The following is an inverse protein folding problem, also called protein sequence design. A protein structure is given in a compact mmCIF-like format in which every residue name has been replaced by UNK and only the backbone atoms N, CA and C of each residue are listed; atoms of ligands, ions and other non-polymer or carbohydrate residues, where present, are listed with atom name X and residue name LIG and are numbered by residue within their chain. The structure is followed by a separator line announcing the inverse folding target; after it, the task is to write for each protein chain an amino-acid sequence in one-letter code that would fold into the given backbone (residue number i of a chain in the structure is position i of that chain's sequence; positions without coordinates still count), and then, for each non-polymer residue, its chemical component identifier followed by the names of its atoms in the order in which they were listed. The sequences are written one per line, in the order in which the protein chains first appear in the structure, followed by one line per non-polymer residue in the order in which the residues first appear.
data_IF_773455728424
#
_entry.id   IF_773455728424
#
_cell.length_a   1.000
_cell.length_b   1.000
_cell.length_c   1.000
_cell.angle_alpha   90.00
_cell.angle_beta   90.00
_cell.angle_gamma   90.00
#
_symmetry.space_group_name_H-M   'P 1'
#
loop_
_entity.id
_entity.type
_entity.pdbx_description
1 polymer ?
#
# COMPACT_ATOMS: atom_id res chain seq x y z
N UNK A 1 2.86 23.80 40.28
CA UNK A 1 3.80 23.61 40.41
C UNK A 1 4.86 22.31 40.29
N UNK A 2 5.20 22.17 39.74
CA UNK A 2 6.35 20.92 39.07
C UNK A 2 6.75 20.55 39.91
N UNK A 3 7.45 19.11 40.83
CA UNK A 3 7.60 18.61 41.94
C UNK A 3 9.37 18.53 41.62
N UNK A 4 10.26 19.43 42.28
CA UNK A 4 11.44 19.51 41.90
C UNK A 4 12.03 18.36 41.50
N UNK A 5 13.12 18.07 40.75
CA UNK A 5 13.68 17.07 40.69
C UNK A 5 15.10 16.73 41.77
N UNK A 6 15.04 15.60 42.18
CA UNK A 6 15.72 15.58 43.22
C UNK A 6 16.85 14.59 42.65
N UNK A 7 18.35 14.64 44.01
CA UNK A 7 19.52 13.36 43.53
C UNK A 7 18.68 11.98 43.85
N UNK A 8 18.17 11.90 44.73
CA UNK A 8 17.04 10.71 44.67
C UNK A 8 16.35 10.31 43.29
N UNK A 9 15.46 11.28 42.97
CA UNK A 9 14.78 10.49 41.79
C UNK A 9 16.20 9.86 40.77
N UNK A 10 17.29 10.71 40.57
CA UNK A 10 18.57 10.40 39.77
C UNK A 10 19.31 9.34 40.13
N UNK A 11 19.32 9.01 41.39
CA UNK A 11 19.75 7.62 41.88
C UNK A 11 18.72 6.23 41.73
N UNK A 12 17.63 6.59 42.03
CA UNK A 12 16.28 5.59 41.44
C UNK A 12 16.15 5.47 40.06
N UNK A 13 15.91 6.18 39.11
CA UNK A 13 16.36 5.98 37.95
C UNK A 13 17.54 5.15 37.46
N UNK A 14 18.59 5.36 37.87
CA UNK A 14 20.26 4.88 37.68
C UNK A 14 19.50 3.18 37.74
N UNK A 15 19.17 3.03 38.75
CA UNK A 15 18.82 1.76 39.93
C UNK A 15 17.92 0.77 39.02
N UNK A 16 16.82 1.46 38.62
CA UNK A 16 15.51 0.96 37.98
C UNK A 16 16.01 0.67 36.39
N UNK A 17 16.87 1.81 35.90
CA UNK A 17 17.01 0.94 34.23
C UNK A 17 18.65 0.20 34.56
N UNK A 18 19.38 0.28 35.42
CA UNK A 18 19.98 -1.48 35.57
C UNK A 18 19.48 -2.30 35.90
N UNK A 19 18.66 -2.29 36.05
CA UNK A 19 17.23 -3.13 36.02
C UNK A 19 16.90 -4.54 34.97
N UNK A 20 16.68 -3.06 34.11
CA UNK A 20 16.41 -3.60 32.58
C UNK A 20 14.78 -2.91 32.94
N UNK A 21 14.58 -2.25 33.41
CA UNK A 21 13.18 -1.48 33.95
C UNK A 21 12.86 -0.58 32.06
N UNK A 22 11.88 -0.84 31.76
CA UNK A 22 11.33 0.31 30.64
C UNK A 22 10.94 1.67 30.85
N UNK A 23 11.18 2.77 30.83
CA UNK A 23 11.03 4.08 31.16
C UNK A 23 9.33 4.73 31.11
N UNK A 24 8.49 3.67 30.74
CA UNK A 24 7.33 4.18 30.72
C UNK A 24 6.75 2.92 32.14
N UNK A 25 8.00 2.07 32.76
CA UNK A 25 7.71 1.34 33.87
C UNK A 25 8.31 2.55 34.63
N UNK A 26 9.65 2.90 34.86
CA UNK A 26 9.89 3.88 35.82
C UNK A 26 9.39 5.06 36.12
N UNK A 27 8.70 5.55 35.05
CA UNK A 27 7.61 6.94 35.55
C UNK A 27 6.14 6.21 36.36
N UNK A 28 5.91 5.22 36.32
CA UNK A 28 4.82 4.98 37.25
C UNK A 28 5.61 4.45 38.75
N UNK A 29 6.40 3.88 38.33
CA UNK A 29 7.16 3.62 39.53
C UNK A 29 7.52 4.52 40.73
N UNK A 30 7.88 5.94 39.97
CA UNK A 30 8.49 7.31 40.54
C UNK A 30 7.88 7.87 40.73
N UNK A 31 6.36 7.56 40.33
CA UNK A 31 5.05 8.75 40.04
C UNK A 31 5.61 10.04 39.21
N UNK A 32 6.65 9.87 38.12
CA UNK A 32 7.02 10.98 37.04
C UNK A 32 6.64 10.94 36.40
N UNK A 33 6.35 11.72 35.39
CA UNK A 33 6.11 12.23 33.48
C UNK A 33 7.43 11.10 33.06
N UNK A 34 7.21 10.34 32.03
CA UNK A 34 7.66 9.45 31.12
C UNK A 34 9.05 10.79 30.63
N UNK A 35 8.81 11.88 30.28
CA UNK A 35 9.34 12.93 30.01
C UNK A 35 10.42 13.46 31.33
N UNK A 36 10.26 13.52 32.12
CA UNK A 36 11.17 13.56 33.26
C UNK A 36 12.15 12.75 33.29
N UNK A 37 11.69 11.32 33.41
CA UNK A 37 12.69 9.87 33.52
C UNK A 37 13.87 10.20 32.21
N UNK A 38 13.05 10.26 30.47
CA UNK A 38 13.89 10.15 29.95
C UNK A 38 15.15 11.51 30.24
N UNK A 39 14.43 12.61 30.36
CA UNK A 39 15.45 13.73 30.85
C UNK A 39 16.67 13.36 31.65
N UNK A 40 16.19 12.75 33.01
CA UNK A 40 17.33 12.12 33.99
C UNK A 40 18.25 11.14 33.54
N UNK A 41 17.55 10.19 32.24
CA UNK A 41 18.23 9.25 32.09
C UNK A 41 19.30 9.73 30.93
N UNK A 42 18.91 10.58 30.46
CA UNK A 42 20.05 11.98 29.72
C UNK A 42 21.04 12.21 30.32
N UNK A 43 20.63 12.81 31.32
CA UNK A 43 21.55 13.64 32.12
C UNK A 43 22.54 12.75 32.93
N UNK A 44 22.32 11.51 33.01
CA UNK A 44 23.39 10.29 33.28
C UNK A 44 23.98 9.15 32.29
N UNK A 45 24.01 9.64 31.23
CA UNK A 45 24.44 8.91 30.06
C UNK A 45 23.67 7.72 29.41
N UNK A 46 22.29 7.38 30.14
CA UNK A 46 21.29 6.13 30.17
C UNK A 46 20.65 6.07 28.97
N UNK A 47 20.58 5.21 27.87
CA UNK A 47 19.86 4.69 26.88
C UNK A 47 18.80 3.85 27.39
N UNK A 48 17.58 4.16 26.91
CA UNK A 48 16.31 3.12 27.06
C UNK A 48 16.18 2.68 25.42
N UNK A 49 16.85 2.85 24.78
CA UNK A 49 16.96 2.31 22.82
C UNK A 49 16.39 0.54 23.55
N UNK A 50 15.56 0.35 22.66
CA UNK A 50 15.24 -0.86 22.80
C UNK A 50 16.01 -1.98 22.17
N UNK A 51 16.20 -2.90 23.11
CA UNK A 51 17.63 -3.80 23.50
C UNK A 51 17.69 -4.66 21.69
N UNK A 52 19.04 -4.78 21.89
CA UNK A 52 19.41 -5.92 20.58
C UNK A 52 18.44 -6.32 19.47
N UNK A 53 17.26 -7.32 20.34
CA UNK A 53 16.68 -8.35 20.17
C UNK A 53 15.24 -7.69 19.20
N UNK A 54 14.97 -6.38 20.05
CA UNK A 54 14.27 -5.60 19.66
C UNK A 54 14.19 -4.59 18.01
N UNK A 55 15.62 -4.86 17.86
CA UNK A 55 16.21 -3.76 17.03
C UNK A 55 16.64 -4.93 15.62
N UNK A 56 17.11 -6.19 16.17
CA UNK A 56 17.32 -7.65 15.33
C UNK A 56 16.30 -7.88 14.47
N UNK A 57 14.97 -7.92 15.56
CA UNK A 57 13.50 -7.91 15.15
C UNK A 57 12.95 -6.94 14.00
N UNK A 58 13.56 -5.73 14.29
CA UNK A 58 12.78 -5.00 13.26
C UNK A 58 13.61 -4.53 11.82
N UNK A 59 15.11 -5.41 11.99
CA UNK A 59 15.23 -5.39 11.00
C UNK A 59 15.23 -6.83 10.29
N UNK A 60 15.21 -8.14 11.02
CA UNK A 60 14.05 -8.83 10.17
C UNK A 60 13.42 -8.65 9.53
N UNK A 61 12.06 -7.91 9.95
CA UNK A 61 10.73 -7.48 9.71
C UNK A 61 11.01 -6.38 8.24
N UNK A 62 12.04 -5.74 8.35
CA UNK A 62 12.02 -4.65 7.03
C UNK A 62 12.87 -5.81 5.81
N UNK A 63 13.19 -6.76 5.74
CA UNK A 63 14.14 -7.79 5.03
C UNK A 63 12.77 -8.49 4.81
N UNK A 64 12.25 -8.93 5.74
CA UNK A 64 10.77 -9.39 4.72
C UNK A 64 9.63 -8.79 4.16
N UNK A 65 9.67 -7.70 4.67
CA UNK A 65 8.68 -6.79 3.99
C UNK A 65 9.27 -6.28 2.64
N UNK A 66 10.98 -6.03 2.65
CA UNK A 66 11.28 -5.47 1.22
C UNK A 66 11.18 -6.89 0.05
N UNK A 67 11.30 -8.32 0.60
CA UNK A 67 11.47 -9.75 0.01
C UNK A 67 9.20 -9.80 0.05
N UNK A 68 8.61 -8.99 0.32
CA UNK A 68 7.29 -9.38 0.14
C UNK A 68 7.06 -8.56 -0.93
N UNK A 69 7.57 -7.07 -0.85
CA UNK A 69 7.31 -6.36 -2.06
C UNK A 69 7.96 -6.92 -3.24
N UNK A 70 9.01 -6.70 -3.49
CA UNK A 70 9.56 -7.95 -4.78
C UNK A 70 8.31 -9.03 -5.22
N UNK A 71 8.14 -9.88 -4.44
CA UNK A 71 7.49 -11.05 -4.77
C UNK A 71 5.82 -10.66 -5.40
N UNK A 72 5.03 -9.32 -4.58
CA UNK A 72 3.99 -9.22 -4.95
C UNK A 72 4.51 -8.23 -6.67
N UNK A 73 5.05 -7.37 -6.83
CA UNK A 73 5.72 -6.52 -8.14
C UNK A 73 5.68 -8.23 -9.22
N UNK A 74 6.32 -8.99 -9.08
CA UNK A 74 6.29 -10.16 -9.84
C UNK A 74 5.51 -10.68 -10.39
N UNK A 75 4.22 -10.99 -9.28
CA UNK A 75 2.81 -11.57 -9.09
C UNK A 75 2.33 -10.29 -10.20
N UNK A 76 2.39 -9.15 -9.91
CA UNK A 76 1.20 -8.45 -10.39
C UNK A 76 1.82 -8.30 -12.39
N UNK A 77 3.38 -9.15 -12.73
CA UNK A 77 3.54 -8.71 -13.82
C UNK A 77 3.09 -9.97 -14.42
N UNK A 78 2.95 -11.46 -13.93
CA UNK A 78 2.53 -12.45 -14.15
C UNK A 78 0.97 -12.16 -14.51
N UNK A 79 0.22 -10.81 -13.65
CA UNK A 79 -1.63 -10.99 -13.81
C UNK A 79 -1.49 -10.12 -14.97
N UNK A 80 -0.73 -9.06 -15.53
CA UNK A 80 -0.53 -8.71 -16.64
C UNK A 80 -0.14 -9.38 -17.91
N UNK A 81 0.93 -10.64 -18.06
CA UNK A 81 0.77 -11.50 -18.64
C UNK A 81 -0.38 -12.21 -18.86
N UNK A 82 -1.40 -12.87 -17.88
CA UNK A 82 -2.35 -13.28 -18.14
C UNK A 82 -3.51 -12.74 -18.60
N UNK A 83 -3.49 -11.14 -18.13
CA UNK A 83 -4.46 -10.14 -19.15
C UNK A 83 -4.18 -10.05 -20.22
N UNK A 84 -2.91 -9.85 -20.64
CA UNK A 84 -2.46 -9.66 -21.99
C UNK A 84 -2.64 -10.22 -23.05
N UNK A 85 -2.47 -11.90 -22.41
CA UNK A 85 -2.90 -13.32 -23.07
C UNK A 85 -4.95 -13.57 -23.87
N UNK A 86 -5.66 -12.71 -22.78
CA UNK A 86 -7.17 -13.09 -23.19
C UNK A 86 -7.25 -11.73 -23.64
N UNK A 87 -6.16 -10.81 -24.19
CA UNK A 87 -6.59 -9.66 -25.77
C UNK A 87 -7.06 -10.19 -26.75
N UNK A 88 -6.75 -11.55 -26.83
CA UNK A 88 -6.78 -12.04 -27.82
C UNK A 88 -7.30 -13.39 -28.08
N UNK A 89 -7.11 -13.71 -26.81
CA UNK A 89 -8.15 -15.29 -26.84
C UNK A 89 -9.69 -15.03 -26.98
N UNK A 90 -9.87 -16.39 -27.95
CA UNK A 90 -11.42 -17.24 -28.18
C UNK A 90 -12.10 -16.31 -26.60
N UNK A 91 -13.16 -16.16 -26.62
CA UNK A 91 -14.26 -16.03 -25.72
C UNK A 91 -15.66 -16.16 -25.45
N UNK A 92 -16.23 -16.75 -24.91
CA UNK A 92 -17.61 -16.49 -25.00
C UNK A 92 -18.68 -15.65 -24.29
N UNK A 93 -19.44 -14.57 -24.59
CA UNK A 93 -20.22 -14.04 -24.37
C UNK A 93 -21.53 -14.18 -24.58
N UNK A 94 -22.15 -13.92 -23.41
CA UNK A 94 -23.36 -14.08 -23.16
C UNK A 94 -24.17 -13.06 -22.28
N UNK A 95 -25.67 -13.06 -22.98
CA UNK A 95 -26.59 -11.98 -22.30
C UNK A 95 -27.63 -12.40 -22.10
N UNK A 96 -28.81 -11.64 -21.30
CA UNK A 96 -29.98 -11.91 -21.02
C UNK A 96 -30.71 -10.93 -22.41
N UNK A 97 -31.24 -11.48 -23.46
CA UNK A 97 -31.99 -10.47 -23.72
C UNK A 97 -33.38 -11.02 -24.44
N UNK A 98 -34.10 -10.29 -24.63
CA UNK A 98 -36.03 -10.18 -24.58
C UNK A 98 -36.50 -10.01 -23.57
N UNK A 99 -37.43 -10.05 -24.09
CA UNK A 99 -38.62 -9.09 -22.54
C UNK A 99 -38.68 -10.46 -22.00
N UNK A 100 -38.93 -11.90 -22.17
CA UNK A 100 -38.94 -12.62 -21.03
C UNK A 100 -37.51 -13.15 -20.44
N UNK A 101 -36.63 -12.45 -20.86
CA UNK A 101 -35.05 -12.32 -20.03
C UNK A 101 -34.54 -14.29 -20.47
N UNK A 102 -34.26 -14.27 -21.59
CA UNK A 102 -33.66 -15.43 -22.23
C UNK A 102 -32.33 -15.08 -22.20
N UNK A 103 -31.52 -16.63 -21.84
CA UNK A 103 -30.01 -16.45 -21.74
C UNK A 103 -29.22 -16.58 -23.00
N UNK A 104 -28.68 -15.73 -24.19
CA UNK A 104 -28.24 -15.99 -25.72
C UNK A 104 -26.27 -16.10 -25.29
N UNK A 105 -25.69 -17.13 -25.82
CA UNK A 105 -24.73 -16.80 -25.60
C UNK A 105 -23.87 -16.69 -27.40
N UNK A 106 -22.92 -16.52 -27.42
CA UNK A 106 -21.95 -16.28 -28.85
C UNK A 106 -20.55 -16.46 -28.56
N UNK A 107 -20.16 -17.33 -29.23
CA UNK A 107 -18.49 -17.54 -29.62
C UNK A 107 -17.61 -16.57 -30.13
N UNK A 108 -16.68 -16.18 -29.50
CA UNK A 108 -16.06 -15.15 -30.53
C UNK A 108 -14.62 -15.43 -30.63
N UNK A 109 -14.04 -15.48 -31.73
CA UNK A 109 -12.63 -15.29 -32.25
C UNK A 109 -11.35 -14.82 -30.89
N UNK A 110 -12.23 -13.62 -30.56
CA UNK A 110 -11.70 -12.28 -29.85
C UNK A 110 -12.32 -11.96 -28.83
N UNK A 111 -12.37 -11.01 -27.49
CA UNK A 111 -13.29 -10.22 -26.77
C UNK A 111 -13.73 -9.66 -27.82
N UNK A 112 -15.13 -8.51 -27.52
CA UNK A 112 -15.44 -7.44 -28.11
C UNK A 112 -14.36 -6.14 -27.52
N UNK A 113 -14.70 -5.15 -28.11
CA UNK A 113 -13.88 -3.89 -28.30
C UNK A 113 -13.74 -3.41 -27.06
N UNK A 114 -15.11 -3.07 -26.41
CA UNK A 114 -15.49 -2.92 -25.18
C UNK A 114 -14.26 -3.91 -23.86
N UNK A 115 -14.76 -4.83 -24.17
CA UNK A 115 -13.61 -6.02 -23.42
C UNK A 115 -12.81 -6.13 -23.16
N UNK A 116 -11.91 -5.50 -24.42
CA UNK A 116 -10.61 -5.56 -25.14
C UNK A 116 -10.26 -4.10 -24.21
N UNK A 117 -10.50 -3.06 -24.61
CA UNK A 117 -10.37 -1.86 -23.69
C UNK A 117 -10.51 -2.30 -22.24
N UNK A 118 -11.22 -3.02 -21.85
CA UNK A 118 -10.97 -3.01 -20.33
C UNK A 118 -9.74 -4.18 -19.86
N UNK A 119 -9.38 -5.13 -20.79
CA UNK A 119 -8.53 -5.87 -20.46
C UNK A 119 -7.03 -4.97 -20.48
N UNK A 120 -6.68 -4.06 -21.76
CA UNK A 120 -6.05 -3.26 -21.81
C UNK A 120 -5.47 -2.04 -20.19
N UNK A 121 -6.70 -1.52 -20.08
CA UNK A 121 -6.54 -0.64 -18.68
C UNK A 121 -6.07 -1.77 -17.45
N UNK A 122 -6.65 -2.75 -17.22
CA UNK A 122 -6.38 -3.08 -16.17
C UNK A 122 -4.49 -4.28 -16.14
N UNK A 123 -4.98 -4.24 -17.62
CA UNK A 123 -3.32 -4.61 -17.84
C UNK A 123 -1.99 -3.65 -17.35
N UNK A 124 -2.39 -2.37 -17.68
CA UNK A 124 -1.89 -0.84 -17.43
C UNK A 124 -1.95 -0.84 -16.19
N UNK A 125 -3.01 -0.75 -15.47
CA UNK A 125 -2.88 -0.57 -13.74
C UNK A 125 -1.98 -1.64 -12.97
N UNK A 126 -1.77 -3.08 -13.57
CA UNK A 126 -0.81 -4.06 -12.86
C UNK A 126 0.67 -3.85 -12.86
N UNK A 127 0.37 -3.66 -14.03
CA UNK A 127 2.11 -2.78 -14.52
C UNK A 127 2.92 -1.79 -13.84
N UNK A 128 1.55 -0.77 -13.88
CA UNK A 128 2.06 0.68 -13.13
C UNK A 128 2.23 0.05 -11.45
N UNK A 129 1.41 -0.49 -10.74
CA UNK A 129 1.52 -0.99 -9.71
C UNK A 129 2.77 -1.97 -9.21
N UNK A 130 3.05 -2.46 -9.89
CA UNK A 130 3.89 -3.51 -10.05
C UNK A 130 5.96 -2.39 -10.25
N UNK A 131 5.86 -1.53 -10.95
CA UNK A 131 6.72 -0.44 -11.07
C UNK A 131 6.47 0.28 -9.81
N UNK A 132 5.76 0.43 -9.17
CA UNK A 132 5.32 1.52 -7.57
C UNK A 132 6.01 1.01 -6.62
N UNK A 133 5.78 -0.79 -6.28
CA UNK A 133 6.48 -1.26 -5.43
C UNK A 133 7.73 -2.00 -5.39
N UNK A 134 8.41 -2.15 -6.48
CA UNK A 134 9.77 -1.99 -6.81
C UNK A 134 10.03 -0.85 -8.02
N UNK A 135 10.63 0.43 -7.64
CA UNK A 135 11.01 1.50 -8.63
C UNK A 135 12.26 0.76 -9.29
N UNK A 136 12.57 0.84 -10.79
CA UNK A 136 13.76 0.50 -11.41
C UNK A 136 14.44 1.63 -10.56
N UNK A 137 15.94 0.71 -10.20
CA UNK A 137 16.86 1.57 -9.89
C UNK A 137 17.69 2.37 -10.43
N UNK A 138 17.56 3.59 -10.21
CA UNK A 138 18.78 4.51 -10.23
C UNK A 138 19.55 5.19 -11.38
N UNK A 139 19.06 4.52 -12.48
CA UNK A 139 19.31 5.17 -13.32
C UNK A 139 18.87 6.45 -13.54
N UNK A 140 19.82 7.45 -14.54
CA UNK A 140 19.48 8.50 -14.50
C UNK A 140 18.43 9.02 -15.86
N UNK A 141 17.46 9.67 -14.73
CA UNK A 141 16.00 9.16 -15.32
C UNK A 141 14.42 8.76 -14.70
N UNK A 142 15.35 8.33 -13.13
CA UNK A 142 14.38 7.65 -12.29
C UNK A 142 12.99 8.09 -11.87
N UNK A 143 13.30 9.86 -11.56
CA UNK A 143 12.61 10.58 -11.12
C UNK A 143 11.43 11.15 -12.02
N UNK A 144 12.07 11.11 -13.57
CA UNK A 144 11.62 11.43 -14.89
C UNK A 144 10.32 10.18 -15.09
N UNK A 145 10.58 9.27 -15.10
CA UNK A 145 9.78 7.62 -15.43
C UNK A 145 8.89 7.79 -14.29
N UNK A 146 9.31 7.85 -12.81
CA UNK A 146 8.26 8.12 -11.72
C UNK A 146 7.16 9.26 -11.85
N UNK A 147 7.72 10.44 -12.92
CA UNK A 147 6.68 11.56 -13.02
C UNK A 147 5.71 11.27 -14.33
N UNK A 148 6.10 10.27 -14.95
CA UNK A 148 5.38 9.74 -16.57
C UNK A 148 4.61 8.71 -15.69
N UNK A 149 4.78 7.84 -15.36
CA UNK A 149 3.87 7.11 -14.16
C UNK A 149 2.81 6.91 -13.56
N UNK A 150 2.80 8.26 -12.97
CA UNK A 150 2.10 9.21 -11.91
C UNK A 150 1.00 9.89 -13.15
N UNK A 151 1.52 10.54 -14.11
CA UNK A 151 0.45 11.50 -15.48
C UNK A 151 -0.41 10.38 -15.99
N UNK A 152 0.27 9.31 -16.37
CA UNK A 152 -0.15 8.09 -16.81
C UNK A 152 -1.00 7.02 -16.57
N UNK A 153 -0.81 7.32 -15.08
CA UNK A 153 -1.68 6.44 -13.79
C UNK A 153 -2.68 7.32 -13.60
N UNK A 154 -3.04 8.91 -13.82
CA UNK A 154 -4.07 9.78 -13.69
C UNK A 154 -5.07 9.84 -14.87
N UNK A 155 -3.90 9.77 -16.21
CA UNK A 155 -5.15 9.92 -17.17
C UNK A 155 -6.03 8.21 -17.29
N UNK A 156 -5.00 7.30 -17.20
CA UNK A 156 -5.98 5.90 -17.30
C UNK A 156 -7.30 5.62 -16.00
N UNK A 157 -7.12 6.60 -14.91
CA UNK A 157 -8.22 6.82 -13.86
C UNK A 157 -9.37 7.45 -14.31
N UNK A 158 -9.04 8.43 -14.94
CA UNK A 158 -9.72 9.37 -15.68
C UNK A 158 -10.76 8.93 -17.07
N UNK A 159 -10.07 7.97 -17.76
CA UNK A 159 -10.76 7.62 -18.89
C UNK A 159 -11.53 6.07 -18.06
N UNK A 160 -11.70 5.54 -17.20
CA UNK A 160 -12.34 4.88 -16.20
C UNK A 160 -13.42 5.42 -16.14
N UNK A 161 -13.13 6.28 -15.50
CA UNK A 161 -14.51 7.45 -14.34
C UNK A 161 -15.29 8.13 -15.27
N UNK A 162 -15.30 8.14 -16.40
CA UNK A 162 -16.05 8.68 -17.95
C UNK A 162 -16.78 7.69 -18.44
N UNK A 163 -16.60 6.74 -18.39
CA UNK A 163 -17.52 5.35 -18.72
C UNK A 163 -18.35 5.22 -17.32
N UNK A 164 -18.19 5.85 -16.72
CA UNK A 164 -19.66 5.83 -15.69
C UNK A 164 -20.42 6.01 -15.60
N UNK A 165 -20.43 7.86 -16.00
CA UNK A 165 -21.35 8.74 -15.94
C UNK A 165 -22.02 8.28 -17.27
N UNK A 166 -21.98 8.16 -18.69
CA UNK A 166 -22.23 7.64 -19.53
C UNK A 166 -23.31 6.36 -19.91
N UNK A 167 -23.30 5.44 -18.76
CA UNK A 167 -24.32 4.63 -18.60
C UNK A 167 -25.65 4.61 -18.41
N UNK A 168 -26.46 6.25 -18.25
CA UNK A 168 -27.60 6.49 -17.73
C UNK A 168 -28.29 6.98 -18.60
N UNK A 169 -27.85 7.66 -19.39
CA UNK A 169 -28.98 8.86 -20.76
C UNK A 169 -29.81 8.20 -21.50
N UNK A 170 -29.83 7.10 -21.87
CA UNK A 170 -30.40 6.68 -22.91
C UNK A 170 -31.62 5.79 -22.72
N UNK A 171 -32.67 6.11 -22.18
CA UNK A 171 -34.06 5.97 -22.03
C UNK A 171 -35.83 7.08 -21.13
N UNK A 172 -35.26 8.17 -22.22
CA UNK A 172 -36.67 8.93 -21.99
C UNK A 172 -36.56 9.79 -22.73
N UNK A 173 -37.16 9.30 -24.23
CA UNK A 173 -37.74 10.00 -24.99
C UNK A 173 -38.93 8.76 -26.23
N UNK A 174 -39.52 8.12 -26.01
CA UNK A 174 -40.85 7.62 -27.16
C UNK A 174 -41.33 7.74 -25.94
N UNK A 175 -42.89 9.03 -25.94
CA UNK A 175 -44.54 8.73 -25.89
C UNK A 175 -44.81 9.97 -26.36
N UNK A 176 -45.15 9.81 -27.67
CA UNK A 176 -46.27 10.81 -27.94
C UNK A 176 -47.47 9.36 -28.70
#
# INVERSE_FOLDING_TARGET
MARPITNTDREQVRRLHGRGMARNEIARQLKRSPSTVSKIAADLGLTFDRGPEVVAATEARRIDLAARRVQLAETLHQDAERLRAQLWAPTTYGEFAGRDGEWHEVHLDKPRFPDQRQIIAATGTAIQQSLKLVPAEGGEGADQVRSMLGALGEALTRAADDDADDGGAVQRSARS
#
